data_IF_583478879487
#
_entry.id   IF_583478879487
#
_cell.length_a   1.000
_cell.length_b   1.000
_cell.length_c   1.000
_cell.angle_alpha   90.00
_cell.angle_beta   90.00
_cell.angle_gamma   90.00
#
_symmetry.space_group_name_H-M   'P 1'
#
loop_
_entity.id
_entity.type
_entity.pdbx_description
1 polymer ?
#
# COMPACT_ATOMS: atom_id res chain seq x y z
N UNK A 1 -53.17 -33.74 -10.07
CA UNK A 1 -52.24 -32.67 -10.35
C UNK A 1 -51.89 -31.45 -9.13
N UNK A 2 -51.49 -31.91 -8.14
CA UNK A 2 -50.83 -31.47 -6.61
C UNK A 2 -49.63 -31.52 -6.33
N UNK A 3 -48.74 -31.89 -7.17
CA UNK A 3 -47.43 -32.10 -6.76
C UNK A 3 -46.33 -31.12 -7.55
N UNK A 4 -46.39 -30.47 -8.50
CA UNK A 4 -45.82 -29.35 -8.91
C UNK A 4 -45.64 -27.81 -8.30
N UNK A 5 -45.96 -27.83 -6.73
CA UNK A 5 -45.68 -26.63 -5.85
C UNK A 5 -45.14 -26.80 -5.21
N UNK A 6 -44.76 -28.09 -4.77
CA UNK A 6 -43.77 -28.53 -3.87
C UNK A 6 -42.70 -28.79 -4.32
N UNK A 7 -42.35 -28.93 -5.29
CA UNK A 7 -40.87 -28.66 -6.29
C UNK A 7 -40.36 -27.86 -6.48
N UNK A 8 -41.22 -26.81 -7.10
CA UNK A 8 -40.61 -25.34 -7.11
C UNK A 8 -40.39 -24.51 -5.73
N UNK A 9 -40.82 -24.77 -4.66
CA UNK A 9 -40.12 -24.25 -3.23
C UNK A 9 -39.43 -25.08 -2.86
N UNK A 10 -39.05 -26.18 -3.34
CA UNK A 10 -37.62 -27.18 -3.31
C UNK A 10 -36.36 -26.64 -3.81
N UNK A 11 -36.74 -25.80 -4.78
CA UNK A 11 -35.81 -25.42 -5.97
C UNK A 11 -35.51 -23.76 -5.57
N UNK A 12 -36.14 -23.45 -4.52
CA UNK A 12 -35.90 -21.62 -3.86
C UNK A 12 -35.25 -21.46 -3.02
N UNK A 13 -35.02 -23.04 -2.53
CA UNK A 13 -34.04 -22.76 -0.99
C UNK A 13 -32.53 -23.29 -1.14
N UNK A 14 -31.94 -23.61 -2.32
CA UNK A 14 -30.43 -23.70 -2.98
C UNK A 14 -29.82 -22.43 -3.44
N UNK A 15 -30.50 -21.31 -2.92
CA UNK A 15 -29.51 -19.68 -3.80
C UNK A 15 -29.16 -19.21 -2.55
N UNK A 16 -29.24 -19.54 -1.40
CA UNK A 16 -29.04 -18.93 -0.17
C UNK A 16 -28.11 -20.08 1.17
N UNK A 17 -26.57 -20.22 0.60
CA UNK A 17 -25.74 -20.61 1.65
C UNK A 17 -24.45 -20.55 1.12
N UNK A 18 -23.31 -19.72 1.54
CA UNK A 18 -22.01 -19.93 0.84
C UNK A 18 -21.12 -20.85 0.94
N UNK A 19 -20.55 -21.81 -0.34
CA UNK A 19 -19.72 -21.81 -0.27
C UNK A 19 -18.29 -22.29 0.59
N UNK A 20 -17.96 -23.47 0.78
CA UNK A 20 -17.02 -24.09 1.19
C UNK A 20 -16.02 -23.53 1.87
N UNK A 21 -15.61 -23.21 3.01
CA UNK A 21 -14.23 -23.11 3.86
C UNK A 21 -13.57 -24.39 3.51
N UNK A 22 -12.45 -23.76 1.89
CA UNK A 22 -11.07 -24.41 1.68
C UNK A 22 -10.36 -23.93 2.83
N UNK A 23 -9.55 -24.20 3.68
CA UNK A 23 -8.17 -23.49 3.81
C UNK A 23 -7.41 -22.95 3.20
N UNK A 24 -6.99 -21.78 3.17
CA UNK A 24 -5.97 -21.53 2.66
C UNK A 24 -5.27 -20.58 3.30
N UNK A 25 -3.83 -21.22 4.36
CA UNK A 25 -2.98 -20.28 4.77
C UNK A 25 -2.78 -19.20 3.66
N UNK A 26 -3.24 -18.04 4.51
CA UNK A 26 -2.46 -16.76 3.84
C UNK A 26 -1.96 -16.28 5.14
N UNK A 27 -0.89 -16.47 5.38
CA UNK A 27 -0.36 -15.84 6.63
C UNK A 27 -0.68 -14.29 6.52
N UNK A 28 -1.53 -13.42 7.67
CA UNK A 28 -1.52 -12.27 7.90
C UNK A 28 -0.31 -11.63 8.58
N UNK A 29 -0.08 -10.99 6.91
CA UNK A 29 0.69 -10.28 6.74
C UNK A 29 0.36 -8.64 7.23
N UNK A 30 -0.33 -8.53 8.75
CA UNK A 30 -0.69 -7.11 8.95
C UNK A 30 0.60 -6.15 8.90
N UNK A 31 0.77 -5.72 8.33
CA UNK A 31 1.33 -4.48 8.19
C UNK A 31 0.20 -2.86 8.16
N UNK A 32 -0.83 -2.86 9.30
CA UNK A 32 -0.94 -1.93 10.08
C UNK A 32 -0.23 -0.50 9.54
N UNK A 33 -0.44 0.54 8.93
CA UNK A 33 0.17 1.62 9.36
C UNK A 33 0.48 2.05 10.52
N UNK A 34 1.40 1.28 11.08
CA UNK A 34 2.22 1.80 11.97
C UNK A 34 3.73 2.49 11.82
N UNK A 35 3.61 3.61 12.37
CA UNK A 35 5.24 3.87 12.80
C UNK A 35 5.90 2.56 13.77
N UNK A 36 5.75 1.56 13.10
CA UNK A 36 6.97 0.52 13.85
C UNK A 36 8.28 1.41 13.96
N UNK A 37 8.20 1.99 15.30
CA UNK A 37 9.97 2.60 15.94
C UNK A 37 10.91 1.79 15.13
N UNK A 38 11.34 2.54 14.26
CA UNK A 38 12.24 1.41 13.65
C UNK A 38 13.28 0.93 14.50
N UNK A 39 13.84 -0.46 14.91
CA UNK A 39 14.50 -0.90 15.67
C UNK A 39 16.05 -0.09 15.63
N UNK A 40 16.39 0.21 16.77
CA UNK A 40 17.41 1.00 17.55
C UNK A 40 18.71 0.69 16.77
N UNK A 41 18.89 -0.38 16.59
CA UNK A 41 19.78 -0.90 15.71
C UNK A 41 19.85 -1.12 13.77
N UNK A 42 18.74 -0.40 13.50
CA UNK A 42 18.55 -0.53 12.33
C UNK A 42 19.91 0.68 11.44
N UNK A 43 20.57 -0.28 10.45
CA UNK A 43 21.50 0.85 10.21
C UNK A 43 20.95 1.87 9.65
N UNK A 44 21.13 3.18 10.31
CA UNK A 44 20.77 4.76 9.63
C UNK A 44 21.64 5.10 8.97
N UNK A 45 21.30 4.72 7.13
CA UNK A 45 22.11 5.39 6.21
C UNK A 45 22.29 7.33 6.19
N UNK A 46 23.20 7.35 6.96
CA UNK A 46 23.41 8.62 6.73
C UNK A 46 23.65 9.48 5.41
N UNK A 47 22.81 9.99 5.09
CA UNK A 47 23.07 10.47 3.53
C UNK A 47 24.03 11.49 3.24
N UNK A 48 24.51 11.92 2.46
CA UNK A 48 25.29 12.70 1.94
C UNK A 48 24.44 14.62 1.75
N UNK A 49 24.68 15.30 2.90
CA UNK A 49 23.81 16.70 2.25
C UNK A 49 24.94 17.87 2.55
N UNK A 50 23.92 18.95 1.55
CA UNK A 50 25.37 20.17 1.09
C UNK A 50 24.46 21.02 1.76
N UNK A 51 25.22 22.50 1.76
CA UNK A 51 24.18 23.87 2.25
C UNK A 51 25.02 24.88 1.29
N UNK A 52 23.88 25.43 0.34
CA UNK A 52 24.15 26.61 -0.18
C UNK A 52 24.81 28.04 0.37
N UNK A 53 24.71 28.72 -0.35
CA UNK A 53 24.97 29.98 0.51
C UNK A 53 23.95 31.04 0.60
N UNK A 54 22.62 30.38 0.57
CA UNK A 54 22.07 30.81 1.65
C UNK A 54 21.16 30.16 2.82
N UNK A 55 22.30 29.10 3.10
CA UNK A 55 21.95 28.34 4.20
C UNK A 55 20.96 27.44 4.09
N UNK A 56 20.45 27.16 2.91
CA UNK A 56 19.60 26.04 2.23
C UNK A 56 20.09 24.68 2.59
N UNK A 57 19.75 23.70 3.37
CA UNK A 57 20.11 22.30 3.51
C UNK A 57 19.67 21.28 2.66
N UNK A 58 20.20 20.74 1.57
CA UNK A 58 19.96 19.88 0.89
C UNK A 58 20.14 18.20 1.25
N UNK A 59 19.49 16.91 1.11
CA UNK A 59 20.12 15.83 1.08
C UNK A 59 20.20 14.98 -0.25
N UNK A 60 21.60 14.59 -0.42
CA UNK A 60 21.41 13.25 -1.27
C UNK A 60 20.42 11.98 -1.50
N UNK A 61 19.29 12.42 -2.19
CA UNK A 61 18.57 10.94 -2.63
C UNK A 61 19.34 10.02 -3.58
N UNK A 62 19.24 8.95 -3.38
CA UNK A 62 20.23 7.69 -3.94
C UNK A 62 19.38 7.60 -5.01
N UNK A 63 20.11 6.80 -6.26
CA UNK A 63 18.99 6.11 -7.19
C UNK A 63 18.57 4.47 -6.77
N UNK A 64 17.39 4.21 -7.18
CA UNK A 64 16.71 3.77 -6.12
C UNK A 64 14.78 3.45 -6.76
N UNK A 65 14.06 2.05 -6.48
CA UNK A 65 13.05 1.78 -7.02
C UNK A 65 11.82 1.90 -5.92
N UNK A 66 11.01 2.32 -6.10
CA UNK A 66 9.96 2.33 -4.91
C UNK A 66 8.23 2.53 -5.66
N UNK A 67 7.54 2.06 -5.29
CA UNK A 67 5.88 2.14 -5.41
C UNK A 67 5.58 3.72 -4.81
N UNK A 68 5.26 4.29 -6.06
CA UNK A 68 4.41 5.40 -5.79
C UNK A 68 2.82 5.54 -6.05
N UNK A 69 1.92 6.46 -5.49
CA UNK A 69 0.74 6.35 -5.51
C UNK A 69 -0.26 5.31 -4.32
N UNK A 70 -1.37 5.27 -3.98
CA UNK A 70 -2.12 4.96 -2.52
C UNK A 70 -2.49 3.21 -3.21
N UNK A 71 -2.75 2.36 -2.19
CA UNK A 71 -3.22 1.10 -2.21
C UNK A 71 -4.68 1.70 -2.50
N UNK A 72 -5.38 0.08 -3.43
CA UNK A 72 -6.79 0.63 -3.98
C UNK A 72 -7.57 0.54 -2.32
N UNK A 73 -7.11 -0.21 -1.62
CA UNK A 73 -7.97 0.27 -0.33
C UNK A 73 -8.12 0.91 0.56
N UNK A 74 -6.82 2.73 0.34
CA UNK A 74 -6.84 3.29 1.42
C UNK A 74 -7.91 4.23 1.36
N UNK A 75 -8.73 4.49 2.49
CA UNK A 75 -9.46 5.23 2.37
C UNK A 75 -9.00 6.93 2.15
N UNK A 76 -9.67 8.13 1.56
CA UNK A 76 -9.82 9.06 0.76
C UNK A 76 -8.82 9.23 -0.30
N UNK A 77 -8.26 8.37 -0.96
CA UNK A 77 -7.72 7.91 -1.78
C UNK A 77 -8.14 8.86 -3.07
N UNK A 78 -7.71 9.83 -4.29
CA UNK A 78 -7.95 9.86 -5.55
C UNK A 78 -8.31 9.20 -6.28
N UNK A 79 -8.64 9.21 -7.77
CA UNK A 79 -9.27 8.59 -8.73
C UNK A 79 -7.27 8.65 -9.11
N UNK A 80 -6.57 9.54 -8.97
CA UNK A 80 -5.59 9.74 -10.10
C UNK A 80 -4.10 9.14 -9.37
N UNK A 81 -4.53 8.70 -8.42
CA UNK A 81 -3.41 7.88 -7.12
C UNK A 81 -3.47 6.48 -7.62
N UNK A 82 -2.93 5.68 -8.73
CA UNK A 82 -3.14 5.18 -9.44
C UNK A 82 -1.61 4.33 -8.77
N UNK A 83 -1.08 3.10 -7.56
CA UNK A 83 -0.07 2.81 -8.21
C UNK A 83 0.59 2.17 -9.08
N UNK A 84 2.24 2.70 -9.13
CA UNK A 84 3.23 2.33 -10.38
C UNK A 84 4.41 2.44 -9.94
N UNK A 85 5.32 1.89 -10.40
CA UNK A 85 6.68 1.44 -9.86
C UNK A 85 7.44 2.53 -10.74
N UNK A 86 8.50 3.09 -9.93
CA UNK A 86 9.25 4.35 -10.20
C UNK A 86 10.22 3.43 -10.32
N UNK A 87 11.38 4.45 -10.92
CA UNK A 87 12.68 4.35 -11.17
C UNK A 87 13.95 5.86 -10.96
N UNK A 88 14.18 6.34 -9.78
CA UNK A 88 15.20 7.18 -9.81
C UNK A 88 16.78 6.42 -10.45
N UNK A 89 16.77 6.53 -11.77
CA UNK A 89 17.80 6.21 -12.49
C UNK A 89 19.48 7.01 -12.31
N UNK A 90 19.14 8.12 -11.97
CA UNK A 90 20.50 9.49 -10.89
C UNK A 90 20.08 10.03 -9.97
N UNK A 91 21.10 9.43 -9.00
CA UNK A 91 20.81 10.24 -7.82
C UNK A 91 20.85 11.87 -8.01
N UNK A 92 20.34 12.48 -7.06
CA UNK A 92 19.95 13.69 -6.94
C UNK A 92 20.13 14.48 -5.86
N UNK A 93 19.79 15.85 -5.36
CA UNK A 93 19.85 16.77 -3.99
C UNK A 93 18.51 17.37 -3.71
N UNK A 94 17.39 16.87 -2.90
CA UNK A 94 16.25 17.53 -2.76
C UNK A 94 16.14 18.06 -1.11
N UNK A 95 15.83 19.64 -1.17
CA UNK A 95 15.51 20.29 0.21
C UNK A 95 15.23 19.72 0.95
N UNK A 96 15.55 19.74 2.45
CA UNK A 96 14.76 19.21 3.20
C UNK A 96 13.44 19.59 3.91
N UNK A 97 13.54 21.22 3.55
CA UNK A 97 12.03 22.35 3.90
C UNK A 97 11.34 22.12 2.92
N UNK A 98 10.05 23.14 2.55
CA UNK A 98 9.90 24.27 1.39
C UNK A 98 10.57 25.11 1.31
N UNK A 99 10.29 25.97 0.48
CA UNK A 99 11.01 27.07 0.28
C UNK A 99 10.21 28.24 0.43
N UNK A 100 10.42 29.20 1.51
CA UNK A 100 9.03 29.97 2.24
C UNK A 100 9.44 31.55 1.42
#
# INVERSE_FOLDING_TARGET
>A
MKTKLGLLLLLLLIAVGCDDSTRNEQATGSTTGQTQPVPADSPVIELPSITNTLGMKFNKIPTGTFMMGSPGTEKARKSDETQHKVTISKAFYMQTNEVT
#
